data_IF_615453844808
#
_entry.id   IF_615453844808
#
_cell.length_a   1.000
_cell.length_b   1.000
_cell.length_c   1.000
_cell.angle_alpha   90.00
_cell.angle_beta   90.00
_cell.angle_gamma   90.00
#
_symmetry.space_group_name_H-M   'P 1'
#
loop_
_entity.id
_entity.type
_entity.pdbx_description
1 polymer ?
#
# COMPACT_ATOMS: atom_id res chain seq x y z
N UNK A 1 9.54 -11.63 -21.09
CA UNK A 1 8.71 -11.07 -19.95
C UNK A 1 9.53 -11.09 -18.38
N UNK A 2 10.83 -11.40 -18.55
CA UNK A 2 11.81 -11.07 -16.97
C UNK A 2 12.05 -9.88 -16.52
N UNK A 3 12.81 -9.44 -16.97
CA UNK A 3 13.54 -8.17 -17.14
C UNK A 3 12.66 -6.74 -16.59
N UNK A 4 11.33 -6.38 -17.51
CA UNK A 4 10.43 -5.23 -16.90
C UNK A 4 9.66 -5.33 -15.70
N UNK A 5 9.37 -6.96 -15.11
CA UNK A 5 8.44 -7.20 -13.73
C UNK A 5 9.39 -7.15 -12.70
N UNK A 6 10.88 -7.44 -12.85
CA UNK A 6 11.79 -7.29 -12.06
C UNK A 6 11.91 -5.66 -11.74
N UNK A 7 12.09 -4.92 -12.96
CA UNK A 7 12.64 -3.86 -12.32
C UNK A 7 11.58 -3.12 -11.95
N UNK A 8 10.04 -2.98 -12.47
CA UNK A 8 9.04 -2.23 -11.90
C UNK A 8 8.84 -3.11 -10.41
N UNK A 9 9.40 -3.86 -10.07
CA UNK A 9 9.56 -4.58 -8.32
C UNK A 9 10.35 -3.55 -7.53
N UNK A 10 11.70 -3.49 -8.65
CA UNK A 10 12.48 -2.94 -7.79
C UNK A 10 12.17 -1.00 -7.44
N UNK A 11 11.29 -0.88 -8.70
CA UNK A 11 11.33 0.83 -8.83
C UNK A 11 10.13 0.98 -7.94
N UNK A 12 9.01 0.50 -7.63
CA UNK A 12 7.85 0.25 -6.80
C UNK A 12 8.60 0.02 -5.09
N UNK A 13 9.38 -0.59 -5.06
CA UNK A 13 9.71 -0.48 -3.62
C UNK A 13 11.19 0.45 -3.16
N UNK A 14 11.51 0.94 -4.14
CA UNK A 14 12.32 2.16 -3.76
C UNK A 14 11.73 3.27 -3.38
N UNK A 15 10.44 3.58 -3.80
CA UNK A 15 9.49 4.74 -4.24
C UNK A 15 8.88 4.72 -2.21
N UNK A 16 9.02 3.34 -1.88
CA UNK A 16 8.49 3.14 -0.46
C UNK A 16 9.21 3.85 0.44
N UNK A 17 10.53 2.84 -0.22
CA UNK A 17 11.45 3.00 1.45
C UNK A 17 12.03 5.01 1.14
N UNK A 18 11.90 5.38 0.36
CA UNK A 18 12.40 6.57 -0.17
C UNK A 18 10.85 7.67 0.68
N UNK A 19 9.82 6.66 0.50
CA UNK A 19 8.21 7.45 1.43
C UNK A 19 8.70 7.32 2.72
N UNK A 20 9.14 6.45 3.41
CA UNK A 20 9.42 6.13 4.67
C UNK A 20 10.57 7.07 4.92
N UNK A 21 11.42 7.35 4.08
CA UNK A 21 12.64 8.90 4.73
C UNK A 21 11.66 9.56 5.30
N UNK A 22 11.09 10.33 4.05
CA UNK A 22 10.35 11.45 4.19
C UNK A 22 9.65 11.69 5.25
N UNK A 23 8.66 10.27 5.64
CA UNK A 23 7.89 10.66 7.13
C UNK A 23 9.11 10.72 8.26
N UNK A 24 10.33 10.29 8.45
CA UNK A 24 10.99 10.80 9.25
C UNK A 24 11.89 11.91 9.08
N UNK A 25 11.86 12.63 8.16
CA UNK A 25 11.97 14.26 7.84
C UNK A 25 10.93 15.24 7.79
N UNK A 26 9.79 14.33 8.37
CA UNK A 26 8.64 15.48 8.40
C UNK A 26 8.09 16.33 6.78
N UNK A 27 8.42 15.57 5.63
CA UNK A 27 8.67 16.13 4.46
C UNK A 27 7.15 15.01 3.74
N UNK A 28 5.92 15.56 4.30
CA UNK A 28 5.07 15.13 4.17
C UNK A 28 4.23 14.88 3.11
N UNK A 29 4.39 15.49 2.30
CA UNK A 29 3.88 15.64 0.55
C UNK A 29 4.70 15.07 0.02
N UNK A 30 6.38 14.75 -0.45
CA UNK A 30 7.03 14.25 -0.87
C UNK A 30 6.94 12.57 -0.26
N UNK A 31 6.54 11.90 0.61
CA UNK A 31 5.97 11.01 1.06
C UNK A 31 4.58 10.38 0.50
N UNK A 32 3.62 11.10 0.58
CA UNK A 32 2.64 10.98 -0.11
C UNK A 32 2.38 10.48 -1.35
N UNK A 33 3.66 11.30 -2.39
CA UNK A 33 3.77 11.39 -3.58
C UNK A 33 4.59 9.78 -4.63
N UNK A 34 5.31 9.75 -3.28
CA UNK A 34 6.31 8.23 -3.76
C UNK A 34 5.37 6.98 -3.44
N UNK A 35 4.70 7.35 -2.21
CA UNK A 35 3.46 5.99 -1.65
C UNK A 35 2.51 6.21 -2.95
N UNK A 36 1.52 7.03 -3.30
CA UNK A 36 1.04 6.57 -4.56
C UNK A 36 1.48 6.30 -5.57
N UNK A 37 2.66 6.54 -5.83
CA UNK A 37 3.41 6.18 -7.41
C UNK A 37 3.69 4.67 -6.76
N UNK A 38 4.52 4.22 -5.69
CA UNK A 38 4.30 3.00 -5.82
C UNK A 38 2.93 2.14 -5.15
N UNK A 39 2.30 2.44 -4.77
CA UNK A 39 0.70 2.43 -4.71
C UNK A 39 0.26 1.68 -6.39
N UNK A 40 0.27 2.12 -7.17
CA UNK A 40 0.00 1.96 -8.41
C UNK A 40 0.74 1.06 -9.24
N UNK A 41 2.45 0.86 -8.90
CA UNK A 41 2.46 -0.26 -9.10
C UNK A 41 2.30 -1.73 -8.47
N UNK A 42 1.73 -1.54 -7.23
CA UNK A 42 1.70 -2.62 -6.65
C UNK A 42 0.56 -2.72 -7.03
N UNK A 43 -0.33 -2.32 -7.14
CA UNK A 43 -1.68 -2.84 -7.95
C UNK A 43 -1.37 -3.32 -9.22
N UNK A 44 -0.46 -2.81 -10.27
CA UNK A 44 -0.47 -3.27 -11.46
C UNK A 44 -0.11 -4.41 -11.40
N UNK A 45 0.88 -4.80 -10.46
CA UNK A 45 1.88 -6.29 -10.38
C UNK A 45 1.30 -7.10 -9.68
N UNK A 46 -0.27 -7.01 -9.16
CA UNK A 46 -1.39 -7.78 -8.41
C UNK A 46 -0.44 -7.89 -6.60
N UNK A 47 0.42 -7.58 -6.86
CA UNK A 47 1.33 -7.79 -5.60
C UNK A 47 0.60 -7.02 -4.25
N UNK A 48 -0.76 -7.57 -3.53
CA UNK A 48 -1.04 -7.12 -2.68
C UNK A 48 -0.11 -6.88 -1.17
N UNK A 49 0.78 -7.70 -0.82
CA UNK A 49 1.50 -7.43 0.04
C UNK A 49 1.99 -5.80 0.30
N UNK A 50 2.82 -5.86 -0.99
CA UNK A 50 3.38 -4.53 -1.36
C UNK A 50 2.02 -3.37 -1.19
N UNK A 51 0.97 -3.74 -1.67
CA UNK A 51 0.00 -2.83 -1.90
C UNK A 51 -0.69 -2.58 -0.41
N UNK A 52 -0.89 -3.74 0.61
CA UNK A 52 -1.43 -3.73 1.80
C UNK A 52 -0.15 -2.59 2.93
N UNK A 53 1.21 -2.81 2.49
CA UNK A 53 2.03 -1.74 3.02
C UNK A 53 2.27 -0.31 2.72
N UNK A 54 2.05 -0.27 1.52
CA UNK A 54 2.14 1.06 1.15
C UNK A 54 0.63 1.68 1.50
N UNK A 55 -0.67 1.23 1.49
CA UNK A 55 -1.69 1.80 2.14
C UNK A 55 -1.30 2.01 3.74
N UNK A 56 -1.00 1.24 4.47
CA UNK A 56 -0.78 1.75 5.93
C UNK A 56 0.55 2.73 6.28
N UNK A 57 1.64 2.91 5.37
CA UNK A 57 2.22 4.12 5.28
C UNK A 57 1.46 5.28 4.78
N UNK A 58 0.67 5.05 3.69
CA UNK A 58 -0.10 6.33 3.54
C UNK A 58 -1.06 7.08 4.83
N UNK A 59 -1.94 5.96 5.15
CA UNK A 59 -2.10 5.99 6.52
C UNK A 59 -1.51 6.74 7.62
N UNK A 60 -0.24 6.62 7.91
CA UNK A 60 1.08 7.01 8.78
C UNK A 60 0.91 8.84 8.42
N UNK A 61 1.49 8.44 7.01
CA UNK A 61 1.69 9.89 6.24
C UNK A 61 0.20 11.22 7.00
N UNK A 62 -0.53 10.83 6.85
CA UNK A 62 -1.91 11.06 6.21
C UNK A 62 -2.30 11.48 8.11
N UNK A 63 -2.19 10.70 8.89
CA UNK A 63 -2.20 10.67 10.58
C UNK A 63 -1.27 12.12 10.88
N UNK A 64 0.06 12.09 10.25
CA UNK A 64 1.21 12.83 10.62
C UNK A 64 0.57 14.59 10.61
N UNK A 65 0.03 14.68 8.89
CA UNK A 65 -1.20 15.84 8.55
C UNK A 65 -2.02 16.17 9.05
N UNK A 66 -2.20 15.62 10.89
CA UNK A 66 -3.93 15.94 11.08
C UNK A 66 -5.17 15.51 10.33
N UNK A 67 -4.97 14.71 9.08
CA UNK A 67 -6.00 14.27 7.94
C UNK A 67 -6.83 13.10 8.73
N UNK A 68 -6.97 12.74 10.05
CA UNK A 68 -7.28 11.34 10.69
C UNK A 68 -8.17 10.68 9.82
N UNK A 69 -9.23 11.23 9.05
CA UNK A 69 -10.10 10.69 8.24
C UNK A 69 -9.80 9.77 7.41
N UNK A 70 -8.85 10.35 6.65
CA UNK A 70 -8.00 10.06 5.57
C UNK A 70 -7.26 9.07 6.44
N UNK A 71 -6.34 8.87 6.79
CA UNK A 71 -5.65 7.92 8.02
C UNK A 71 -6.54 7.03 8.22
N UNK A 72 -7.32 6.90 8.47
CA UNK A 72 -8.79 5.83 8.76
C UNK A 72 -8.95 5.06 7.99
N UNK A 73 -9.37 5.64 6.71
CA UNK A 73 -10.04 4.92 4.89
C UNK A 73 -8.53 4.48 4.86
N UNK A 74 -6.99 4.54 4.67
CA UNK A 74 -5.99 3.81 4.05
C UNK A 74 -5.53 2.76 5.01
N UNK A 75 -6.01 3.17 6.37
CA UNK A 75 -5.81 1.47 7.25
C UNK A 75 -6.65 0.83 7.07
N UNK A 76 -7.67 1.03 7.13
CA UNK A 76 -8.83 -0.27 6.79
C UNK A 76 -8.79 -0.77 5.43
N UNK A 77 -8.12 -0.01 4.18
CA UNK A 77 -8.27 -0.52 3.30
C UNK A 77 -6.50 -1.66 3.80
N UNK A 78 -5.63 -1.23 4.20
CA UNK A 78 -4.74 -2.09 4.39
C UNK A 78 -4.89 -3.02 5.15
N UNK A 79 -5.69 -2.91 6.04
CA UNK A 79 -6.39 -4.15 6.91
C UNK A 79 -6.84 -5.00 6.05
N UNK A 80 -7.91 -4.95 5.34
CA UNK A 80 -8.42 -5.64 4.48
C UNK A 80 -7.38 -6.56 3.77
N UNK A 81 -6.69 -6.05 2.82
CA UNK A 81 -5.66 -6.71 1.99
C UNK A 81 -4.51 -7.61 3.13
N UNK A 82 -4.73 -7.30 4.15
CA UNK A 82 -3.71 -7.86 5.25
C UNK A 82 -4.62 -9.34 5.51
N UNK A 83 -6.15 -9.03 5.62
CA UNK A 83 -6.53 -10.03 6.27
C UNK A 83 -6.76 -11.02 4.75
N UNK A 84 -6.93 -10.70 3.71
CA UNK A 84 -7.36 -11.01 2.39
C UNK A 84 -5.26 -11.82 1.99
N UNK A 85 -4.70 -11.37 2.90
CA UNK A 85 -3.05 -12.54 2.37
C UNK A 85 -3.50 -13.58 3.36
N UNK A 86 -3.31 -12.86 4.61
CA UNK A 86 -3.31 -14.23 5.51
C UNK A 86 -4.49 -15.63 5.79
N UNK A 87 -6.10 -14.92 5.04
CA UNK A 87 -6.40 -16.31 5.06
C UNK A 87 -7.45 -16.11 3.59
N UNK A 88 -6.71 -16.48 2.45
CA UNK A 88 -7.05 -16.59 1.27
C UNK A 88 -8.65 -17.40 0.75
N UNK A 89 -9.03 -18.90 1.60
CA UNK A 89 -10.00 -19.04 1.71
C UNK A 89 -10.80 -18.68 2.39
N UNK A 90 -10.58 -17.79 3.29
CA UNK A 90 -11.62 -16.71 3.68
C UNK A 90 -13.02 -15.73 3.00
N UNK A 91 -11.88 -14.96 2.42
CA UNK A 91 -12.18 -14.52 0.90
C UNK A 91 -13.25 -14.96 -0.04
N UNK A 92 -12.32 -15.92 -0.32
CA UNK A 92 -13.12 -16.87 -1.09
C UNK A 92 -14.27 -17.30 -0.96
N UNK A 93 -14.59 -18.03 0.37
CA UNK A 93 -15.63 -18.29 0.60
C UNK A 93 -17.01 -17.44 1.08
N UNK A 94 -16.52 -16.34 1.20
CA UNK A 94 -16.89 -14.54 1.64
C UNK A 94 -17.29 -14.43 -0.06
N UNK A 95 -16.78 -14.46 -0.88
CA UNK A 95 -17.35 -14.12 -2.13
C UNK A 95 -18.11 -15.32 -3.04
N UNK A 96 -18.11 -16.64 -2.57
CA UNK A 96 -18.81 -17.27 -3.57
C UNK A 96 -20.06 -18.13 -2.15
N UNK A 97 -20.15 -16.98 -0.91
CA UNK A 97 -21.23 -17.38 -0.11
C UNK A 97 -22.15 -16.45 -0.69
N UNK A 98 -21.64 -15.23 -1.27
CA UNK A 98 -22.48 -13.69 -1.64
C UNK A 98 -22.76 -13.92 -3.10
N UNK A 99 -22.51 -14.95 -3.84
CA UNK A 99 -22.98 -15.11 -5.35
C UNK A 99 -23.91 -16.07 -4.84
#
# INVERSE_FOLDING_TARGET
>A
MSTEYFSSLNISSFHLARGNSYLVTSDFTLALQDYEVALRHYKSSENRQGEGRCLGSLGNAYSSLGQYGKAMNYYIQAMKILEEIKSPYAVWTRKKIAE
#
